data_IF_055209175728
#
_entry.id   IF_055209175728
#
_cell.length_a   1.000
_cell.length_b   1.000
_cell.length_c   1.000
_cell.angle_alpha   90.00
_cell.angle_beta   90.00
_cell.angle_gamma   90.00
#
_symmetry.space_group_name_H-M   'P 1'
#
loop_
_entity.id
_entity.type
_entity.pdbx_description
1 polymer ?
#
# COMPACT_ATOMS: atom_id res chain seq x y z
N UNK A 1 32.32 7.86 -31.60
CA UNK A 1 31.38 6.65 -30.66
C UNK A 1 29.98 7.33 -30.27
N UNK A 2 29.19 6.42 -30.48
CA UNK A 2 27.94 6.53 -30.04
C UNK A 2 27.67 5.54 -29.06
N UNK A 3 27.24 6.43 -27.84
CA UNK A 3 27.23 5.45 -26.84
C UNK A 3 25.23 6.01 -26.94
N UNK A 4 24.13 5.20 -27.21
CA UNK A 4 22.84 5.32 -26.82
C UNK A 4 22.78 4.68 -25.83
N UNK A 5 22.60 5.29 -24.81
CA UNK A 5 21.54 5.00 -23.74
C UNK A 5 20.32 5.13 -23.73
N UNK A 6 19.59 4.25 -25.00
CA UNK A 6 18.40 3.97 -24.62
C UNK A 6 17.90 3.32 -23.28
N UNK A 7 17.85 4.35 -22.22
CA UNK A 7 17.05 3.78 -21.51
C UNK A 7 15.38 4.13 -21.28
N UNK A 8 14.83 2.90 -21.28
CA UNK A 8 12.83 2.91 -21.81
C UNK A 8 12.45 4.19 -21.24
N UNK A 9 11.85 4.55 -22.26
CA UNK A 9 10.53 5.34 -21.86
C UNK A 9 9.57 4.38 -21.38
N UNK A 10 9.65 4.14 -19.75
CA UNK A 10 8.75 3.79 -18.85
C UNK A 10 7.38 4.89 -19.59
N UNK A 11 6.66 3.60 -21.22
CA UNK A 11 5.36 4.47 -21.18
C UNK A 11 4.71 4.04 -19.51
N UNK A 12 4.58 5.24 -18.84
CA UNK A 12 3.60 5.27 -18.37
C UNK A 12 1.68 5.46 -18.50
N UNK A 13 1.86 3.60 -18.81
CA UNK A 13 0.45 3.41 -18.80
C UNK A 13 -0.45 4.06 -17.67
N UNK A 14 -1.39 4.94 -18.02
CA UNK A 14 -2.02 5.56 -17.36
C UNK A 14 -3.13 4.81 -17.33
N UNK A 15 -3.62 5.01 -15.72
CA UNK A 15 -4.47 3.83 -15.22
C UNK A 15 -5.78 4.86 -14.47
N UNK A 16 -6.80 4.39 -14.82
CA UNK A 16 -7.95 5.45 -14.16
C UNK A 16 -8.47 4.07 -13.14
N UNK A 17 -8.73 4.91 -11.86
CA UNK A 17 -9.13 4.32 -10.60
C UNK A 17 -10.52 4.97 -10.40
N UNK A 18 -11.74 3.82 -10.72
CA UNK A 18 -12.74 4.22 -10.29
C UNK A 18 -12.64 5.37 -8.77
N UNK A 19 -13.71 5.91 -8.66
CA UNK A 19 -14.03 6.98 -7.58
C UNK A 19 -13.68 6.24 -6.40
N UNK A 20 -14.83 5.11 -6.47
CA UNK A 20 -14.90 3.45 -5.11
C UNK A 20 -13.47 3.08 -5.16
N UNK A 21 -12.60 2.46 -5.84
CA UNK A 21 -11.29 1.95 -5.58
C UNK A 21 -10.39 3.12 -4.94
N UNK A 22 -10.56 4.67 -5.48
CA UNK A 22 -10.05 5.60 -4.78
C UNK A 22 -10.30 5.69 -3.58
N UNK A 23 -11.39 5.74 -2.76
CA UNK A 23 -12.04 5.67 -2.05
C UNK A 23 -11.65 4.66 -0.72
N UNK A 24 -11.84 3.46 -1.65
CA UNK A 24 -11.11 2.41 -0.73
C UNK A 24 -9.63 2.01 -0.67
N UNK A 25 -8.42 2.42 -1.38
CA UNK A 25 -7.25 2.82 -1.54
C UNK A 25 -6.91 4.07 -0.44
N UNK A 26 -8.07 4.95 -0.05
CA UNK A 26 -7.88 6.37 0.62
C UNK A 26 -7.74 5.21 2.19
N UNK A 27 -8.83 4.50 2.24
CA UNK A 27 -9.17 3.80 3.41
C UNK A 27 -8.13 2.60 3.85
N UNK A 28 -7.44 2.04 2.82
CA UNK A 28 -6.40 1.26 3.24
C UNK A 28 -5.12 2.04 3.80
N UNK A 29 -4.70 2.90 3.41
CA UNK A 29 -3.47 3.85 3.45
C UNK A 29 -3.69 4.92 5.01
N UNK A 30 -5.30 4.78 5.16
CA UNK A 30 -5.75 5.41 6.80
C UNK A 30 -5.44 3.94 7.54
N UNK A 31 -5.41 3.07 7.55
CA UNK A 31 -5.33 1.85 8.44
C UNK A 31 -3.99 1.43 8.76
N UNK A 32 -3.06 1.47 7.60
CA UNK A 32 -1.65 1.33 7.80
C UNK A 32 -1.29 2.74 8.75
N UNK A 33 -1.31 3.97 8.19
CA UNK A 33 -1.42 4.64 9.74
C UNK A 33 -1.78 4.51 10.82
N UNK A 34 -2.66 3.87 11.23
CA UNK A 34 -3.32 3.41 12.08
C UNK A 34 -2.29 2.04 12.99
N UNK A 35 -2.05 1.30 11.91
CA UNK A 35 -1.40 0.12 12.37
C UNK A 35 -0.08 0.38 12.61
N UNK A 36 0.59 1.38 12.05
CA UNK A 36 1.69 1.66 12.14
C UNK A 36 2.62 2.53 13.99
N UNK A 37 0.74 3.51 14.27
CA UNK A 37 0.92 3.92 15.12
C UNK A 37 0.49 3.22 16.43
N UNK A 38 -0.11 2.02 16.43
CA UNK A 38 -0.03 0.84 17.22
C UNK A 38 1.29 -0.08 17.45
N UNK A 39 1.71 -0.02 16.51
CA UNK A 39 3.19 -0.68 16.22
C UNK A 39 4.25 0.54 16.95
N UNK A 40 3.97 1.38 16.92
CA UNK A 40 5.29 2.24 17.52
C UNK A 40 5.11 1.90 19.05
N UNK A 41 7.17 1.88 19.09
CA UNK A 41 7.19 1.35 20.96
C UNK A 41 6.52 2.59 22.01
N UNK A 42 6.08 2.58 23.25
CA UNK A 42 5.43 3.53 23.89
C UNK A 42 6.59 4.18 24.82
N UNK A 43 8.01 3.22 24.54
CA UNK A 43 9.16 3.82 25.75
C UNK A 43 10.54 3.59 25.57
N UNK A 44 11.65 4.32 24.97
CA UNK A 44 12.91 3.73 24.64
C UNK A 44 13.06 2.80 25.74
N UNK A 45 12.87 2.80 26.83
CA UNK A 45 13.24 1.69 28.10
C UNK A 45 12.19 0.58 28.28
N UNK A 46 10.84 0.82 27.42
CA UNK A 46 10.04 -0.08 27.41
C UNK A 46 10.62 -1.75 27.09
N UNK A 47 10.24 -2.68 27.09
CA UNK A 47 10.16 -3.75 26.25
C UNK A 47 9.61 -4.09 25.31
N UNK A 48 10.19 -4.53 24.03
CA UNK A 48 9.20 -4.33 23.02
C UNK A 48 8.19 -5.05 22.79
N UNK A 49 7.53 -4.33 23.82
CA UNK A 49 5.91 -4.90 23.70
C UNK A 49 4.85 -3.97 22.63
N UNK A 50 4.59 -5.06 21.83
CA UNK A 50 3.93 -4.31 20.92
C UNK A 50 2.45 -4.29 21.58
N UNK A 51 1.51 -3.27 21.27
CA UNK A 51 0.39 -3.16 21.90
C UNK A 51 -0.98 -4.09 21.42
N UNK A 52 -0.19 -4.63 20.18
CA UNK A 52 -1.01 -5.92 18.79
C UNK A 52 0.03 -7.02 19.26
N UNK A 53 -0.47 -8.14 18.97
CA UNK A 53 0.07 -9.53 18.95
C UNK A 53 0.41 -9.59 17.43
N UNK A 54 1.64 -10.13 16.90
CA UNK A 54 1.77 -10.85 16.00
C UNK A 54 1.08 -11.62 14.73
N UNK A 55 0.54 -11.99 15.47
CA UNK A 55 -0.87 -12.85 14.62
C UNK A 55 -1.73 -11.29 14.58
N UNK A 56 -2.58 -10.63 15.24
CA UNK A 56 -3.25 -9.88 14.95
C UNK A 56 -2.49 -8.54 13.62
N UNK A 57 -1.46 -8.79 13.70
CA UNK A 57 -0.55 -7.88 12.64
C UNK A 57 -0.71 -8.53 10.96
N UNK A 58 -0.32 -9.53 11.78
CA UNK A 58 -0.73 -11.23 10.12
C UNK A 58 -2.37 -10.89 9.70
N UNK A 59 -3.09 -10.48 10.49
CA UNK A 59 -4.34 -10.69 9.84
C UNK A 59 -4.90 -9.30 9.38
N UNK A 60 -3.70 -7.92 9.74
CA UNK A 60 -4.20 -6.74 9.22
C UNK A 60 -3.55 -6.79 7.96
N UNK A 61 -2.38 -7.36 7.61
CA UNK A 61 -1.56 -7.69 6.32
C UNK A 61 -2.20 -8.34 5.73
N UNK A 62 -3.06 -9.64 5.74
CA UNK A 62 -3.39 -10.17 4.94
C UNK A 62 -4.82 -9.74 4.03
N UNK A 63 -5.32 -9.15 5.20
CA UNK A 63 -6.84 -8.31 5.10
C UNK A 63 -6.55 -6.81 3.97
N UNK A 64 -5.10 -6.16 4.30
CA UNK A 64 -4.82 -5.26 3.34
C UNK A 64 -4.36 -5.81 2.42
N UNK A 65 -4.06 -6.57 2.32
CA UNK A 65 -2.96 -7.31 0.80
C UNK A 65 -4.74 -7.66 0.02
N UNK A 66 -5.16 -7.83 0.56
CA UNK A 66 -6.47 -8.27 -0.24
C UNK A 66 -7.60 -7.33 -0.46
N UNK A 67 -7.63 -6.01 -0.10
CA UNK A 67 -8.11 -4.73 -0.32
C UNK A 67 -7.46 -4.02 -1.22
N UNK A 68 -6.09 -4.21 -1.47
CA UNK A 68 -5.05 -3.92 -2.65
C UNK A 68 -4.99 -4.27 -3.82
N UNK A 69 -5.58 -5.62 -3.85
CA UNK A 69 -5.77 -6.76 -4.99
C UNK A 69 -7.26 -6.55 -5.47
N UNK A 70 -7.96 -5.79 -4.62
CA UNK A 70 -9.34 -5.38 -5.69
C UNK A 70 -9.43 -4.13 -6.13
N UNK A 71 -8.30 -3.17 -5.24
CA UNK A 71 -8.26 -1.97 -5.88
C UNK A 71 -7.36 -1.54 -6.86
N UNK A 72 -6.57 -3.03 -7.26
CA UNK A 72 -5.59 -2.68 -8.59
C UNK A 72 -6.57 -3.65 -9.51
N UNK A 73 -6.99 -5.11 -9.56
CA UNK A 73 -8.28 -5.34 -10.09
C UNK A 73 -9.24 -4.25 -10.62
N UNK A 74 -9.59 -3.03 -10.09
CA UNK A 74 -10.51 -2.39 -10.50
C UNK A 74 -9.63 -1.35 -10.78
N UNK A 75 -8.85 -1.20 -10.98
CA UNK A 75 -8.04 -0.22 -11.72
C UNK A 75 -7.66 -0.57 -13.52
N UNK A 76 -8.39 0.48 -14.10
CA UNK A 76 -8.23 0.28 -16.01
C UNK A 76 -6.99 0.60 -16.39
N UNK A 77 -6.57 0.24 -17.78
CA UNK A 77 -5.72 1.12 -18.48
C UNK A 77 -6.49 2.17 -18.95
N UNK A 78 -5.89 3.73 -18.93
CA UNK A 78 -6.51 4.89 -19.28
C UNK A 78 -6.31 4.70 -21.03
N UNK A 79 -7.28 3.87 -21.54
CA UNK A 79 -7.68 4.43 -23.20
C UNK A 79 -7.55 5.63 -23.37
N UNK A 80 -6.52 6.47 -23.30
CA UNK A 80 -6.52 7.64 -24.47
C UNK A 80 -7.22 7.58 -25.87
#
# INVERSE_FOLDING_TARGET
MQNGLSSAATTLDNYVLPATAHQALTQTRDHLRLLAQLTEPQDENAPDQLSISAEALAYCFDRLADDLERIADAASPSTD
#
